data_IF_287692046382
#
_entry.id   IF_287692046382
#
_cell.length_a   1.000
_cell.length_b   1.000
_cell.length_c   1.000
_cell.angle_alpha   90.00
_cell.angle_beta   90.00
_cell.angle_gamma   90.00
#
_symmetry.space_group_name_H-M   'P 1'
#
loop_
_entity.id
_entity.type
_entity.pdbx_description
1 polymer ?
#
# COMPACT_ATOMS: atom_id res chain seq x y z
N UNK A 1 -14.19 0.18 0.35
CA UNK A 1 -13.56 0.40 1.62
C UNK A 1 -11.88 1.16 1.37
N UNK A 2 -11.20 1.98 2.90
CA UNK A 2 -9.67 2.26 2.74
C UNK A 2 -9.68 2.33 4.05
N UNK A 3 -8.35 1.79 4.16
CA UNK A 3 -7.49 1.58 4.99
C UNK A 3 -6.04 2.65 5.09
N UNK A 4 -5.86 3.72 5.64
CA UNK A 4 -4.85 4.66 5.87
C UNK A 4 -4.35 4.99 6.80
N UNK A 5 -3.19 5.46 6.99
CA UNK A 5 -2.33 5.43 8.09
C UNK A 5 -2.40 7.14 8.53
N UNK A 6 -3.48 7.13 9.31
CA UNK A 6 -3.87 9.05 9.89
C UNK A 6 -3.23 9.25 10.84
N UNK A 7 -2.85 8.05 11.51
CA UNK A 7 -1.98 8.61 12.72
C UNK A 7 -0.80 7.93 12.82
N UNK A 8 0.27 7.76 13.97
CA UNK A 8 1.20 7.40 14.50
C UNK A 8 1.83 7.79 13.02
N UNK A 9 3.61 6.73 12.80
CA UNK A 9 4.58 7.26 12.22
C UNK A 9 4.70 7.90 10.79
N UNK A 10 3.52 7.59 10.00
CA UNK A 10 3.20 7.38 8.63
C UNK A 10 2.00 8.71 8.29
N UNK A 11 1.68 9.59 9.69
CA UNK A 11 0.48 10.15 9.37
C UNK A 11 0.64 10.91 8.24
N UNK A 12 1.54 11.85 7.76
CA UNK A 12 2.53 12.38 6.91
C UNK A 12 1.61 12.11 5.64
N UNK A 13 1.75 10.88 5.14
CA UNK A 13 0.90 10.36 3.94
C UNK A 13 -0.25 10.17 4.46
N UNK A 14 -0.64 9.38 4.97
CA UNK A 14 -2.36 8.68 5.26
C UNK A 14 -3.25 9.76 5.71
N UNK A 15 -3.05 11.02 6.00
CA UNK A 15 -3.63 12.15 6.31
C UNK A 15 -4.28 12.90 5.09
N UNK A 16 -3.37 12.98 3.66
CA UNK A 16 -3.36 13.88 2.28
C UNK A 16 -4.56 12.47 1.66
N UNK A 17 -4.23 11.27 1.97
CA UNK A 17 -5.13 10.30 1.66
C UNK A 17 -6.28 9.88 2.05
N UNK A 18 -6.72 10.02 3.42
CA UNK A 18 -7.77 10.78 3.88
C UNK A 18 -8.71 11.55 3.56
N UNK A 19 -7.99 12.98 3.49
CA UNK A 19 -8.59 13.72 3.15
C UNK A 19 -8.78 13.85 1.66
N UNK A 20 -8.15 13.23 0.79
CA UNK A 20 -8.73 12.96 -1.11
C UNK A 20 -9.93 11.91 -1.20
N UNK A 21 -9.80 10.81 -0.07
CA UNK A 21 -11.23 10.43 0.26
C UNK A 21 -12.26 11.49 -0.17
N UNK A 22 -12.63 12.33 0.72
CA UNK A 22 -13.37 13.44 0.08
C UNK A 22 -13.61 14.32 -0.81
N UNK A 23 -12.76 14.30 -1.62
CA UNK A 23 -12.39 15.09 -3.07
C UNK A 23 -13.00 13.86 -4.05
N UNK A 24 -12.75 12.61 -3.72
CA UNK A 24 -13.49 11.31 -4.75
C UNK A 24 -15.13 11.33 -5.11
N UNK A 25 -14.75 11.63 -6.84
CA UNK A 25 -16.49 11.60 -7.22
C UNK A 25 -17.39 10.28 -6.36
N UNK A 26 -18.33 10.61 -6.00
CA UNK A 26 -19.58 10.01 -5.37
C UNK A 26 -20.70 9.70 -6.62
N UNK A 27 -20.07 9.46 -8.15
CA UNK A 27 -21.15 8.79 -8.86
C UNK A 27 -19.74 8.35 -10.07
N UNK A 28 -19.81 7.51 -10.69
CA UNK A 28 -19.38 6.91 -11.22
C UNK A 28 -19.93 5.86 -12.51
N UNK A 29 -20.45 6.20 -13.60
CA UNK A 29 -21.51 5.47 -14.65
C UNK A 29 -22.56 5.52 -13.96
N UNK A 30 -23.67 6.34 -13.29
CA UNK A 30 -24.59 6.36 -12.79
C UNK A 30 -24.91 5.35 -11.78
N UNK A 31 -23.63 4.86 -11.09
CA UNK A 31 -23.87 4.30 -9.84
C UNK A 31 -23.12 5.14 -8.67
N UNK A 32 -23.84 5.14 -7.52
CA UNK A 32 -23.58 6.13 -6.21
C UNK A 32 -22.13 5.12 -5.69
N UNK A 33 -21.14 5.58 -5.23
CA UNK A 33 -19.87 5.35 -4.49
C UNK A 33 -19.84 5.74 -2.95
N UNK A 34 -19.59 4.54 -1.93
CA UNK A 34 -19.91 5.14 -0.93
C UNK A 34 -18.27 5.11 -0.31
N UNK A 35 -17.22 5.60 0.12
CA UNK A 35 -16.05 5.82 0.39
C UNK A 35 -16.02 5.29 2.21
N UNK A 36 -15.81 4.30 2.96
CA UNK A 36 -15.73 4.20 4.30
C UNK A 36 -14.19 4.13 4.30
N UNK A 37 -13.77 4.95 5.17
CA UNK A 37 -12.29 5.16 5.65
C UNK A 37 -11.99 4.76 7.19
N UNK A 38 -11.15 4.12 7.31
CA UNK A 38 -10.71 3.65 8.41
C UNK A 38 -9.10 3.86 8.82
N UNK A 39 -8.85 4.30 10.23
CA UNK A 39 -7.40 4.84 10.52
C UNK A 39 -6.51 3.16 10.84
N UNK A 40 -5.38 2.99 10.74
CA UNK A 40 -4.85 1.63 10.97
C UNK A 40 -3.68 2.10 11.62
N UNK A 41 -3.20 3.83 11.91
CA UNK A 41 -2.40 4.43 12.70
C UNK A 41 -0.75 3.42 13.09
N UNK A 42 -0.51 3.24 11.34
CA UNK A 42 0.39 2.55 10.67
C UNK A 42 0.86 1.34 11.68
N UNK A 43 -0.06 0.99 11.73
CA UNK A 43 -0.19 -0.93 12.43
C UNK A 43 -0.50 -2.19 12.03
N UNK A 44 0.41 -2.63 11.34
CA UNK A 44 -0.07 -4.14 10.72
C UNK A 44 -1.48 -4.73 11.44
N UNK A 45 -1.13 -4.94 12.46
CA UNK A 45 -2.28 -5.91 13.03
C UNK A 45 -4.00 -5.00 12.80
N UNK A 46 -4.04 -3.67 13.20
CA UNK A 46 -4.80 -2.62 12.72
C UNK A 46 -5.68 -2.62 11.55
N UNK A 47 -4.46 -2.82 10.05
CA UNK A 47 -4.58 -2.60 8.87
C UNK A 47 -5.62 -3.95 8.53
N UNK A 48 -5.39 -5.65 9.59
CA UNK A 48 -5.53 -5.99 8.94
C UNK A 48 -7.05 -6.24 9.58
N UNK A 49 -7.36 -6.03 11.22
CA UNK A 49 -8.19 -5.29 11.86
C UNK A 49 -9.42 -5.13 10.99
N UNK A 50 -8.93 -3.71 10.33
CA UNK A 50 -9.64 -2.99 9.58
C UNK A 50 -10.11 -3.34 8.22
N UNK A 51 -9.53 -3.90 7.53
CA UNK A 51 -9.41 -4.93 6.23
C UNK A 51 -10.64 -6.42 6.51
N UNK A 52 -10.64 -7.17 7.51
CA UNK A 52 -11.51 -7.76 8.27
C UNK A 52 -13.35 -7.32 8.27
N UNK A 53 -13.10 -6.19 8.83
CA UNK A 53 -14.25 -5.36 9.19
C UNK A 53 -14.85 -4.87 8.04
N UNK A 54 -13.92 -4.07 7.15
CA UNK A 54 -14.59 -3.66 5.90
C UNK A 54 -15.29 -4.64 4.98
N UNK A 55 -14.26 -5.77 5.26
CA UNK A 55 -14.86 -6.74 4.11
C UNK A 55 -16.42 -7.74 5.02
N UNK A 56 -16.11 -8.17 5.54
CA UNK A 56 -17.43 -8.82 6.65
C UNK A 56 -18.15 -8.36 7.17
N UNK A 57 -18.16 -7.18 7.33
CA UNK A 57 -18.99 -6.27 8.28
C UNK A 57 -19.93 -5.19 7.15
N UNK A 58 -18.24 -4.71 6.58
CA UNK A 58 -19.05 -3.10 5.68
C UNK A 58 -19.32 -3.78 4.52
N UNK A 59 -19.29 -5.12 4.31
CA UNK A 59 -19.52 -5.70 2.42
C UNK A 59 -18.60 -5.05 1.23
N UNK A 60 -17.85 -4.38 1.40
CA UNK A 60 -17.14 -3.52 0.52
C UNK A 60 -16.67 -4.43 -0.87
N UNK A 61 -17.22 -3.76 -2.12
CA UNK A 61 -16.57 -4.40 -3.05
C UNK A 61 -15.18 -4.17 -3.44
N UNK A 62 -14.16 -3.19 -2.77
CA UNK A 62 -12.93 -3.26 -3.01
C UNK A 62 -12.17 -2.49 -2.09
N UNK A 63 -11.43 -2.82 -1.40
CA UNK A 63 -9.82 -2.47 -0.88
C UNK A 63 -9.16 -1.60 -1.36
N UNK A 64 -8.73 -0.26 -0.56
CA UNK A 64 -7.47 0.69 -0.80
C UNK A 64 -7.22 0.79 0.56
N UNK A 65 -5.76 0.97 0.24
CA UNK A 65 -4.62 0.67 0.91
C UNK A 65 -4.00 -1.23 1.68
N UNK A 66 -3.09 -0.49 2.09
CA UNK A 66 -2.92 0.44 3.14
C UNK A 66 -2.09 1.93 2.73
N UNK A 67 -1.40 2.50 3.62
CA UNK A 67 -0.47 4.07 3.31
C UNK A 67 1.20 3.43 2.83
N UNK A 68 1.35 2.07 3.63
CA UNK A 68 2.89 1.50 4.02
C UNK A 68 2.34 0.16 3.67
N UNK A 69 3.91 -0.56 3.51
CA UNK A 69 4.47 -1.95 2.68
C UNK A 69 4.10 -3.05 4.00
N UNK A 70 4.87 -2.46 5.34
CA UNK A 70 3.94 -3.54 6.01
C UNK A 70 2.82 -3.68 6.31
N UNK A 71 1.94 -2.77 6.13
CA UNK A 71 0.55 -2.92 6.07
C UNK A 71 -0.06 -3.99 4.90
N UNK A 72 0.10 -3.30 3.85
CA UNK A 72 -0.21 -3.58 2.60
C UNK A 72 0.37 -4.89 2.24
N UNK A 73 1.32 -5.76 2.84
CA UNK A 73 1.49 -6.88 3.03
C UNK A 73 0.65 -7.74 3.91
N UNK A 74 0.33 -7.33 4.94
CA UNK A 74 -0.67 -8.01 6.07
C UNK A 74 -1.71 -7.94 5.38
N UNK A 75 -2.61 -7.71 4.40
CA UNK A 75 -3.57 -7.45 4.05
C UNK A 75 -4.36 -8.36 2.92
N UNK A 76 -3.07 -9.40 2.38
CA UNK A 76 -2.98 -9.83 1.31
C UNK A 76 -3.85 -10.99 1.27
N UNK A 77 -3.65 -11.75 2.48
CA UNK A 77 -4.73 -12.86 2.98
C UNK A 77 -5.74 -12.57 3.11
N UNK A 78 -6.72 -11.54 3.60
CA UNK A 78 -7.82 -11.15 3.73
C UNK A 78 -8.38 -10.52 2.35
N UNK A 79 -7.86 -10.00 1.45
CA UNK A 79 -8.17 -9.83 -0.28
C UNK A 79 -8.20 -11.06 -0.35
N UNK A 80 -7.60 -12.07 -0.33
CA UNK A 80 -7.79 -13.43 -0.92
C UNK A 80 -8.42 -14.17 -0.54
N UNK A 81 -8.75 -14.59 1.25
CA UNK A 81 -9.60 -15.33 1.39
C UNK A 81 -11.18 -14.69 1.26
N UNK A 82 -11.36 -13.25 1.36
CA UNK A 82 -12.62 -12.83 1.01
C UNK A 82 -13.03 -12.37 -0.66
N UNK A 83 -12.03 -12.53 -1.60
CA UNK A 83 -12.25 -12.43 -2.61
C UNK A 83 -12.16 -11.08 -3.33
N UNK A 84 -12.06 -10.07 -2.35
CA UNK A 84 -12.39 -8.79 -2.24
C UNK A 84 -11.13 -7.98 -3.00
N UNK A 85 -11.01 -7.29 -3.88
CA UNK A 85 -10.08 -6.74 -4.90
C UNK A 85 -9.20 -5.53 -3.80
N UNK A 86 -7.75 -5.54 -3.97
CA UNK A 86 -7.03 -4.88 -2.59
C UNK A 86 -5.95 -3.96 -4.04
N UNK A 87 -6.33 -2.63 -3.81
CA UNK A 87 -5.11 -1.20 -4.48
C UNK A 87 -4.23 -0.90 -3.43
N UNK A 88 -2.94 -1.73 -3.04
CA UNK A 88 -2.36 -0.74 -2.29
C UNK A 88 -1.48 0.33 -2.85
N UNK A 89 -1.39 1.53 -2.07
CA UNK A 89 -0.88 2.37 -2.17
C UNK A 89 0.88 2.97 -1.71
N UNK A 90 1.04 1.61 -1.26
CA UNK A 90 2.92 1.37 -1.41
C UNK A 90 3.27 0.92 -2.38
N UNK A 91 4.45 1.08 -2.22
CA UNK A 91 5.39 0.65 -3.19
C UNK A 91 6.41 -0.35 -3.86
N UNK A 92 6.26 -1.19 -2.70
CA UNK A 92 7.36 -2.48 -3.25
C UNK A 92 6.66 -3.44 -3.56
N UNK A 93 7.76 -3.76 -4.53
CA UNK A 93 7.21 -5.05 -5.70
C UNK A 93 7.04 -6.29 -4.99
N UNK A 94 7.11 -6.57 -3.57
CA UNK A 94 6.65 -7.58 -3.02
C UNK A 94 5.10 -8.03 -3.07
N UNK A 95 5.08 -6.79 -2.63
CA UNK A 95 3.01 -6.48 -2.79
C UNK A 95 2.28 -7.43 -3.72
N UNK A 96 2.63 -6.95 -5.17
CA UNK A 96 2.12 -7.72 -6.30
C UNK A 96 3.30 -9.04 -6.95
N UNK A 97 4.62 -8.96 -6.60
CA UNK A 97 5.34 -10.02 -6.96
C UNK A 97 5.86 -11.24 -5.78
N UNK A 98 6.34 -12.20 -5.96
CA UNK A 98 5.51 -12.88 -7.62
C UNK A 98 4.41 -12.70 -7.56
N UNK A 99 3.61 -13.29 -9.14
CA UNK A 99 2.29 -13.49 -8.96
C UNK A 99 2.30 -15.28 -8.33
N UNK A 100 1.18 -15.17 -7.38
CA UNK A 100 0.79 -15.92 -6.81
C UNK A 100 -1.35 -16.21 -6.52
N UNK A 101 -1.78 -17.17 -6.42
CA UNK A 101 -3.11 -17.41 -6.05
C UNK A 101 -3.48 -16.17 -5.29
N UNK A 102 -2.81 -15.75 -4.09
CA UNK A 102 -2.79 -14.65 -3.21
C UNK A 102 -2.71 -13.44 -3.66
N UNK A 103 -1.85 -13.09 -4.32
CA UNK A 103 -1.92 -11.80 -5.22
C UNK A 103 -2.59 -11.42 -5.91
N UNK A 104 -3.31 -12.55 -6.46
CA UNK A 104 -4.41 -12.11 -7.65
C UNK A 104 -5.22 -11.78 -7.46
N UNK A 105 -5.34 -11.18 -6.23
CA UNK A 105 -6.72 -10.45 -5.75
C UNK A 105 -6.06 -8.57 -5.37
N UNK A 106 -4.33 -8.48 -5.57
CA UNK A 106 -3.76 -7.62 -4.94
C UNK A 106 -3.61 -6.75 -6.40
N UNK A 107 -3.55 -5.26 -5.80
CA UNK A 107 -2.61 -4.44 -7.20
C UNK A 107 -2.19 -3.37 -6.63
N UNK A 108 -1.17 -2.60 -7.07
CA UNK A 108 -1.05 -1.71 -6.37
C UNK A 108 -0.45 0.08 -7.40
N UNK A 109 -0.75 1.17 -7.32
CA UNK A 109 -1.11 2.35 -8.13
C UNK A 109 0.82 2.75 -8.26
N UNK A 110 1.78 2.72 -6.93
CA UNK A 110 3.11 3.13 -7.27
C UNK A 110 3.73 2.09 -7.76
N UNK A 111 5.03 3.13 -8.53
CA UNK A 111 6.02 2.10 -8.95
C UNK A 111 7.08 1.55 -8.32
N UNK A 112 7.29 0.25 -8.65
CA UNK A 112 8.31 -0.44 -7.75
C UNK A 112 9.36 -0.02 -7.18
N UNK A 113 9.60 0.51 -6.19
CA UNK A 113 11.33 0.86 -5.50
C UNK A 113 12.51 0.38 -6.11
N UNK A 114 12.30 -0.51 -6.86
CA UNK A 114 13.46 -0.97 -7.59
C UNK A 114 13.91 -0.46 -8.93
N UNK A 115 13.03 0.55 -9.47
CA UNK A 115 12.99 1.00 -10.30
C UNK A 115 13.53 2.51 -10.40
N UNK A 116 13.25 2.76 -9.04
CA UNK A 116 13.47 4.09 -8.89
C UNK A 116 15.50 3.94 -7.90
N UNK A 117 15.79 2.73 -7.29
CA UNK A 117 16.94 2.30 -6.60
C UNK A 117 17.67 2.17 -8.20
N UNK A 118 17.55 1.31 -8.89
CA UNK A 118 18.45 1.46 -10.22
C UNK A 118 18.68 2.38 -11.35
N UNK A 119 17.74 3.31 -10.92
CA UNK A 119 17.89 4.96 -11.54
C UNK A 119 18.92 5.44 -10.63
N UNK A 120 18.87 5.71 -9.17
CA UNK A 120 20.18 6.29 -8.89
C UNK A 120 21.27 5.59 -8.71
N UNK A 121 21.28 4.22 -8.87
CA UNK A 121 22.51 3.44 -8.59
C UNK A 121 23.21 3.54 -9.94
N UNK A 122 22.33 3.49 -11.32
CA UNK A 122 22.93 3.73 -12.68
C UNK A 122 23.26 5.46 -12.46
N UNK A 123 22.82 6.29 -12.14
CA UNK A 123 23.50 7.21 -12.34
C UNK A 123 24.59 7.49 -11.43
N UNK A 124 24.81 6.77 -10.51
CA UNK A 124 26.54 6.80 -9.31
C UNK A 124 27.25 6.53 -10.15
N UNK A 125 27.00 4.84 -11.00
CA UNK A 125 27.92 4.20 -11.77
C UNK A 125 28.44 5.54 -13.02
N UNK A 126 27.51 6.45 -13.42
CA UNK A 126 27.62 7.27 -14.30
C UNK A 126 28.67 8.19 -14.08
N UNK A 127 28.59 8.37 -13.08
CA UNK A 127 29.34 9.44 -12.38
C UNK A 127 30.62 9.17 -11.92
N UNK A 128 31.28 7.51 -11.85
CA UNK A 128 32.73 7.76 -11.19
C UNK A 128 32.33 6.95 -9.48
N UNK A 129 30.91 6.97 -9.14
CA UNK A 129 31.02 6.71 -7.93
C UNK A 129 31.37 5.03 -7.27
N UNK A 130 32.47 5.03 -7.00
CA UNK A 130 32.93 3.19 -6.11
C UNK A 130 32.26 2.88 -5.23
N UNK A 131 31.65 3.70 -3.99
CA UNK A 131 31.85 3.79 -2.88
C UNK A 131 30.23 3.85 -2.32
N UNK A 132 29.50 3.21 -1.45
CA UNK A 132 27.79 3.60 -1.39
C UNK A 132 27.88 3.04 0.31
N UNK A 133 27.31 3.40 1.08
CA UNK A 133 26.48 3.26 2.61
C UNK A 133 25.05 3.32 2.15
N UNK A 134 24.21 2.24 2.67
CA UNK A 134 22.92 2.04 2.58
C UNK A 134 22.44 2.37 3.80
N UNK A 135 21.50 3.34 4.50
CA UNK A 135 20.29 3.90 5.75
C UNK A 135 19.09 3.74 5.22
N UNK A 136 18.23 2.47 5.82
CA UNK A 136 16.88 2.84 5.29
C UNK A 136 16.38 2.45 6.90
N UNK A 137 15.20 2.57 6.21
CA UNK A 137 13.97 1.96 7.06
C UNK A 137 14.17 0.10 7.95
N UNK A 138 14.15 -0.03 9.28
CA UNK A 138 14.26 -1.65 9.48
C UNK A 138 12.86 -2.24 9.39
N UNK A 139 12.46 -1.92 8.05
CA UNK A 139 11.05 -2.88 7.67
C UNK A 139 11.25 -3.21 6.35
N UNK A 140 9.98 -3.96 5.79
CA UNK A 140 9.95 -4.45 4.41
C UNK A 140 10.08 -3.39 3.37
N UNK A 141 9.87 -1.88 3.39
CA UNK A 141 10.31 -1.32 2.80
C UNK A 141 11.64 -0.71 2.46
N UNK A 142 12.24 -0.67 3.63
CA UNK A 142 13.65 -0.48 3.53
C UNK A 142 14.30 -1.37 2.73
N UNK A 143 14.21 -2.87 3.36
CA UNK A 143 14.90 -4.44 3.14
C UNK A 143 14.36 -4.11 1.39
N UNK A 144 13.18 -4.02 0.94
CA UNK A 144 12.91 -3.63 -0.59
C UNK A 144 13.99 -2.88 -1.78
N UNK A 145 14.40 -1.79 -1.07
CA UNK A 145 15.53 -0.97 -1.67
C UNK A 145 17.10 -1.00 -1.43
N UNK A 146 17.16 -2.45 -0.61
CA UNK A 146 18.53 -3.00 -0.06
C UNK A 146 18.82 -4.25 -1.51
N UNK A 147 17.74 -4.76 -1.77
CA UNK A 147 17.90 -5.79 -3.12
C UNK A 147 18.28 -5.35 -4.37
#
# INVERSE_FOLDING_TARGET
>A
GMTVSATGPAASLGIPEKNTSALLPKEIAGQKIDYIVLDDATDSTQAVKNARKLTSEDHVDALIGSTVVPNSLAMIDIANETQTPMISMAAAASIVEPMDPKRSWVFKTPQNDILMATAIAQHMSNHGVKSVAFIGFSDAYGESWFK
#
